data_IF_700596520711
#
_entry.id   IF_700596520711
#
_cell.length_a   1.000
_cell.length_b   1.000
_cell.length_c   1.000
_cell.angle_alpha   90.00
_cell.angle_beta   90.00
_cell.angle_gamma   90.00
#
_symmetry.space_group_name_H-M   'P 1'
#
loop_
_entity.id
_entity.type
_entity.pdbx_description
1 polymer ?
#
# COMPACT_ATOMS: atom_id res chain seq x y z
N UNK A 1 18.87 -26.37 -1.52
CA UNK A 1 17.70 -25.25 -1.65
C UNK A 1 17.55 -24.43 -0.62
N UNK A 2 18.67 -23.47 -0.67
CA UNK A 2 18.99 -22.12 -0.18
C UNK A 2 17.33 -21.42 -0.02
N UNK A 3 17.17 -21.23 1.02
CA UNK A 3 15.99 -20.36 1.64
C UNK A 3 16.51 -18.92 1.78
N UNK A 4 16.30 -18.12 0.82
CA UNK A 4 17.04 -16.87 0.77
C UNK A 4 16.18 -16.46 2.10
N UNK A 5 17.05 -16.00 2.93
CA UNK A 5 16.31 -15.25 4.45
C UNK A 5 15.91 -14.47 4.39
N UNK A 6 16.26 -13.13 3.41
CA UNK A 6 15.75 -12.12 2.90
C UNK A 6 13.94 -12.27 2.51
N UNK A 7 13.81 -13.57 1.92
CA UNK A 7 12.53 -13.58 1.52
C UNK A 7 11.68 -14.09 2.64
N UNK A 8 12.16 -14.74 3.43
CA UNK A 8 11.37 -14.96 4.96
C UNK A 8 11.62 -13.54 5.84
N UNK A 9 12.06 -13.52 5.35
CA UNK A 9 12.01 -11.54 6.73
C UNK A 9 11.28 -10.81 6.51
N UNK A 10 11.03 -11.17 4.86
CA UNK A 10 10.09 -10.05 4.02
C UNK A 10 8.42 -10.53 4.53
N UNK A 11 8.51 -11.56 4.04
CA UNK A 11 7.60 -12.47 4.49
C UNK A 11 6.98 -12.29 5.84
N UNK A 12 7.67 -12.47 6.95
CA UNK A 12 7.36 -12.31 8.58
C UNK A 12 6.94 -10.72 9.13
N UNK A 13 7.80 -9.89 8.26
CA UNK A 13 7.66 -8.25 8.30
C UNK A 13 6.30 -8.04 7.44
N UNK A 14 5.54 -8.81 6.71
CA UNK A 14 3.83 -8.28 5.73
C UNK A 14 3.27 -9.12 6.24
N UNK A 15 3.56 -9.64 7.74
CA UNK A 15 2.46 -10.47 8.09
C UNK A 15 1.78 -10.13 8.87
N UNK A 16 0.92 -9.13 8.59
CA UNK A 16 0.47 -7.79 9.14
C UNK A 16 -1.18 -8.56 9.15
N UNK A 17 -1.59 -8.60 10.58
CA UNK A 17 -3.29 -9.51 10.69
C UNK A 17 -3.91 -8.38 10.84
N UNK A 18 -4.34 -8.01 9.49
CA UNK A 18 -5.15 -7.29 9.10
C UNK A 18 -6.87 -7.30 10.10
N UNK A 19 -6.62 -7.03 11.12
CA UNK A 19 -8.14 -6.88 11.37
C UNK A 19 -8.30 -6.32 12.69
N UNK A 20 -7.19 -4.88 12.51
CA UNK A 20 -7.69 -3.63 12.76
C UNK A 20 -8.11 -3.27 11.68
N UNK A 21 -9.29 -1.93 12.01
CA UNK A 21 -9.67 -0.99 10.31
C UNK A 21 -8.25 -0.17 10.38
N UNK A 22 -7.55 0.25 11.28
CA UNK A 22 -6.30 0.96 11.02
C UNK A 22 -5.49 0.65 11.37
N UNK A 23 -4.27 0.18 10.93
CA UNK A 23 -3.28 -0.43 11.82
C UNK A 23 -1.91 0.63 11.82
N UNK A 24 -1.35 1.45 12.45
CA UNK A 24 -0.64 2.53 13.00
C UNK A 24 0.37 1.13 13.48
N UNK A 25 1.34 1.63 13.05
CA UNK A 25 2.89 0.78 12.75
C UNK A 25 3.80 2.07 13.38
N UNK A 26 4.01 1.44 14.79
CA UNK A 26 4.77 2.49 15.61
C UNK A 26 6.78 1.71 15.94
N UNK A 27 7.66 2.49 14.91
CA UNK A 27 8.79 1.72 15.06
C UNK A 27 9.30 2.54 16.46
N UNK A 28 10.19 2.28 17.62
CA UNK A 28 10.51 2.42 18.42
C UNK A 28 11.87 3.17 18.02
N UNK A 29 12.59 3.95 19.06
CA UNK A 29 13.16 5.01 18.62
C UNK A 29 14.54 3.69 18.76
N UNK A 30 15.53 3.91 18.37
CA UNK A 30 17.17 3.45 18.23
C UNK A 30 18.06 4.34 18.51
N UNK A 31 19.26 3.38 18.67
CA UNK A 31 20.37 4.95 19.13
C UNK A 31 20.96 5.90 17.47
N UNK A 32 20.54 5.39 16.85
CA UNK A 32 20.54 6.15 14.95
C UNK A 32 19.19 6.83 14.57
N UNK A 33 18.09 6.76 15.40
CA UNK A 33 16.64 7.10 14.64
C UNK A 33 15.93 7.18 15.68
N UNK A 34 14.74 8.27 15.30
CA UNK A 34 13.97 8.59 16.50
C UNK A 34 12.88 7.82 16.18
N UNK A 35 11.55 7.39 17.44
CA UNK A 35 10.63 6.77 16.85
C UNK A 35 10.34 7.19 15.71
N UNK A 36 9.31 6.86 14.90
CA UNK A 36 8.68 6.87 14.28
C UNK A 36 7.64 5.80 13.85
N UNK A 37 6.52 6.84 13.41
CA UNK A 37 4.85 6.47 13.67
C UNK A 37 4.65 6.35 12.20
N UNK A 38 4.13 5.67 11.29
CA UNK A 38 3.33 5.03 10.39
C UNK A 38 1.99 5.15 10.51
N UNK A 39 1.36 6.02 10.22
CA UNK A 39 0.06 6.01 10.24
C UNK A 39 -0.54 6.33 9.04
N UNK A 40 -0.23 5.97 7.92
CA UNK A 40 -0.44 6.06 6.38
C UNK A 40 -2.01 5.69 6.19
N UNK A 41 -2.38 4.32 6.80
CA UNK A 41 -3.35 3.68 6.28
C UNK A 41 -4.70 4.16 7.16
N UNK A 42 -4.56 5.10 8.17
CA UNK A 42 -5.47 5.59 8.79
C UNK A 42 -5.84 6.98 8.17
N UNK A 43 -5.42 7.27 7.92
CA UNK A 43 -5.27 8.83 7.48
C UNK A 43 -6.66 9.08 6.06
N UNK A 44 -7.18 10.06 6.46
CA UNK A 44 -8.25 10.39 5.30
C UNK A 44 -8.13 10.48 4.27
N UNK A 45 -6.73 10.93 3.84
CA UNK A 45 -6.38 11.37 2.65
C UNK A 45 -5.92 9.94 1.54
N UNK A 46 -5.63 9.19 3.01
CA UNK A 46 -5.46 7.25 1.79
C UNK A 46 -6.58 6.83 0.77
N UNK A 47 -7.91 7.14 1.53
CA UNK A 47 -8.92 6.76 0.65
C UNK A 47 -9.35 8.21 -0.28
N UNK A 48 -9.07 9.46 -0.50
CA UNK A 48 -9.42 10.31 -1.01
C UNK A 48 -8.23 9.99 -2.21
N UNK A 49 -7.27 9.98 -2.35
CA UNK A 49 -6.23 9.25 -3.48
C UNK A 49 -6.32 8.14 -3.79
N UNK A 50 -6.78 6.80 -3.41
CA UNK A 50 -7.58 5.71 -3.66
C UNK A 50 -8.28 6.11 -4.68
N UNK A 51 -9.58 6.94 -4.32
CA UNK A 51 -10.38 6.98 -5.12
C UNK A 51 -10.13 7.94 -6.69
N UNK A 52 -9.10 8.56 -6.01
CA UNK A 52 -8.57 10.04 -7.75
C UNK A 52 -8.30 8.73 -8.52
N UNK A 53 -7.10 7.63 -7.85
CA UNK A 53 -6.56 6.93 -8.82
C UNK A 53 -7.68 5.69 -9.54
N UNK A 54 -8.81 5.73 -8.68
CA UNK A 54 -9.75 4.74 -9.26
C UNK A 54 -10.22 5.20 -10.53
N UNK A 55 -10.68 6.42 -10.16
CA UNK A 55 -11.10 7.41 -11.52
C UNK A 55 -10.06 7.15 -12.33
N UNK A 56 -9.06 7.73 -12.50
CA UNK A 56 -7.97 7.72 -13.38
C UNK A 56 -8.30 6.57 -14.10
N UNK A 57 -7.87 5.21 -13.45
CA UNK A 57 -8.39 4.29 -14.09
C UNK A 57 -9.34 3.87 -15.14
N UNK A 58 -10.39 4.35 -14.73
CA UNK A 58 -11.45 4.06 -15.32
C UNK A 58 -11.65 5.28 -16.39
N UNK A 59 -10.90 6.32 -16.83
CA UNK A 59 -11.29 7.25 -17.39
C UNK A 59 -10.06 6.78 -18.72
N UNK A 60 -9.35 6.06 -18.34
CA UNK A 60 -8.41 5.37 -19.04
C UNK A 60 -8.58 4.09 -20.12
N UNK A 61 -9.05 3.68 -19.03
CA UNK A 61 -10.12 2.58 -19.66
C UNK A 61 -10.77 2.63 -20.48
N UNK A 62 -11.78 3.56 -20.35
CA UNK A 62 -12.94 4.16 -21.09
C UNK A 62 -12.86 4.68 -22.64
N UNK A 63 -11.25 5.67 -22.18
CA UNK A 63 -10.61 6.07 -23.31
C UNK A 63 -9.82 4.71 -24.39
N UNK A 64 -9.67 3.63 -23.92
CA UNK A 64 -9.13 2.44 -25.03
C UNK A 64 -10.30 2.15 -25.44
N UNK A 65 -11.43 1.39 -24.56
CA UNK A 65 -12.45 1.17 -25.05
C UNK A 65 -13.15 1.77 -26.22
N UNK A 66 -13.18 3.18 -26.23
CA UNK A 66 -13.61 3.46 -27.20
C UNK A 66 -12.97 3.21 -28.53
N UNK A 67 -11.74 3.51 -28.35
CA UNK A 67 -10.74 3.60 -29.39
C UNK A 67 -10.70 2.21 -30.16
N UNK A 68 -10.92 0.95 -29.22
CA UNK A 68 -11.23 -0.40 -30.18
C UNK A 68 -12.02 -0.07 -30.65
N UNK A 69 -13.39 0.12 -29.63
CA UNK A 69 -14.84 0.25 -30.53
C UNK A 69 -14.93 0.97 -31.83
N UNK A 70 -13.99 1.75 -32.19
CA UNK A 70 -13.98 2.64 -33.38
C UNK A 70 -12.98 2.33 -34.34
N UNK A 71 -12.07 1.21 -34.34
CA UNK A 71 -10.83 0.36 -35.19
C UNK A 71 -11.86 -0.97 -35.41
#
# INVERSE_FOLDING_TARGET
>A
MSKAPIIDATKSFFEISVSASCPIFTFPATAYWDAMTFDFLCKPEIVAILQLLGWLLLAFAAFHAIKIALT
#
